data_IF_922677956660
#
_entry.id   IF_922677956660
#
_cell.length_a   1.000
_cell.length_b   1.000
_cell.length_c   1.000
_cell.angle_alpha   90.00
_cell.angle_beta   90.00
_cell.angle_gamma   90.00
#
_symmetry.space_group_name_H-M   'P 1'
#
loop_
_entity.id
_entity.type
_entity.pdbx_description
1 polymer ?
2 polymer ?
3 non-polymer ?
4 water ?
#
# COMPACT_ATOMS: atom_id res chain seq x y z
N UNK A 4 -1.54 -22.13 -5.18
CA UNK A 4 -1.36 -20.86 -5.93
C UNK A 4 -0.13 -20.11 -5.42
N UNK A 5 0.27 -19.07 -6.15
CA UNK A 5 1.42 -18.27 -5.75
C UNK A 5 1.18 -17.62 -4.40
N UNK A 6 -0.03 -17.11 -4.19
CA UNK A 6 -0.36 -16.47 -2.93
C UNK A 6 -0.25 -17.48 -1.81
N UNK A 7 -0.53 -18.74 -2.12
CA UNK A 7 -0.45 -19.80 -1.13
C UNK A 7 1.00 -20.07 -0.73
N UNK A 8 1.88 -20.16 -1.73
CA UNK A 8 3.29 -20.40 -1.47
C UNK A 8 3.88 -19.25 -0.66
N UNK A 9 3.42 -18.03 -0.94
CA UNK A 9 3.90 -16.87 -0.20
C UNK A 9 3.62 -17.07 1.29
N UNK A 10 2.37 -17.37 1.61
CA UNK A 10 1.95 -17.59 3.00
C UNK A 10 2.64 -18.77 3.67
N UNK A 11 2.80 -19.87 2.93
CA UNK A 11 3.42 -21.06 3.48
C UNK A 11 4.92 -20.95 3.68
N UNK A 12 5.50 -19.82 3.28
CA UNK A 12 6.93 -19.60 3.45
C UNK A 12 7.12 -18.36 4.32
N UNK A 13 6.32 -18.30 5.38
CA UNK A 13 6.34 -17.20 6.34
C UNK A 13 6.26 -15.82 5.69
N UNK A 14 5.46 -15.71 4.63
CA UNK A 14 5.29 -14.45 3.92
C UNK A 14 6.63 -13.84 3.55
N UNK A 15 7.62 -14.70 3.31
CA UNK A 15 8.97 -14.29 2.93
C UNK A 15 9.47 -13.17 3.83
N UNK A 16 9.34 -13.39 5.14
CA UNK A 16 9.76 -12.41 6.14
C UNK A 16 11.22 -11.99 5.98
N UNK A 17 12.08 -12.92 5.60
CA UNK A 17 13.50 -12.61 5.42
C UNK A 17 13.63 -11.64 4.25
N UNK A 18 12.85 -11.86 3.21
CA UNK A 18 12.90 -10.95 2.07
C UNK A 18 12.35 -9.58 2.48
N UNK A 19 11.34 -9.58 3.34
CA UNK A 19 10.76 -8.32 3.81
C UNK A 19 11.78 -7.49 4.58
N UNK A 20 12.60 -8.14 5.41
CA UNK A 20 13.61 -7.41 6.18
C UNK A 20 14.62 -6.78 5.24
N UNK A 21 15.06 -7.54 4.24
CA UNK A 21 16.02 -7.04 3.27
C UNK A 21 15.43 -5.86 2.51
N UNK A 22 14.22 -6.02 2.00
CA UNK A 22 13.53 -4.96 1.26
C UNK A 22 13.35 -3.70 2.11
N UNK A 23 12.96 -3.88 3.37
CA UNK A 23 12.74 -2.75 4.26
C UNK A 23 14.03 -1.98 4.53
N UNK A 24 15.13 -2.70 4.68
CA UNK A 24 16.42 -2.06 4.93
C UNK A 24 16.84 -1.26 3.71
N UNK A 25 16.64 -1.83 2.52
CA UNK A 25 17.00 -1.15 1.29
C UNK A 25 16.14 0.09 1.08
N UNK A 26 14.90 0.03 1.55
CA UNK A 26 13.97 1.15 1.41
C UNK A 26 14.38 2.29 2.33
N UNK A 27 14.82 1.94 3.53
CA UNK A 27 15.22 2.93 4.51
C UNK A 27 16.63 3.45 4.29
N UNK A 28 17.50 2.62 3.73
CA UNK A 28 18.89 3.01 3.49
C UNK A 28 19.25 2.96 2.01
N UNK A 29 20.00 3.97 1.56
CA UNK A 29 20.40 4.02 0.16
C UNK A 29 19.83 5.22 -0.57
N UNK B 5 21.52 -13.71 8.62
CA UNK B 5 21.59 -12.98 7.33
C UNK B 5 20.23 -13.00 6.64
N UNK B 6 19.61 -11.82 6.51
CA UNK B 6 18.30 -11.70 5.88
C UNK B 6 18.34 -12.09 4.39
N UNK B 7 19.20 -11.43 3.62
CA UNK B 7 19.29 -11.73 2.20
C UNK B 7 19.47 -13.22 1.94
N UNK B 8 20.43 -13.83 2.63
CA UNK B 8 20.70 -15.25 2.45
C UNK B 8 19.43 -16.08 2.65
N UNK B 9 18.76 -15.88 3.77
CA UNK B 9 17.53 -16.61 4.06
C UNK B 9 16.50 -16.31 2.98
N UNK B 10 16.42 -15.04 2.58
CA UNK B 10 15.47 -14.63 1.55
C UNK B 10 15.70 -15.42 0.27
N UNK B 11 16.95 -15.48 -0.18
CA UNK B 11 17.23 -16.21 -1.40
C UNK B 11 16.93 -17.70 -1.26
N UNK B 12 17.17 -18.26 -0.07
CA UNK B 12 16.89 -19.68 0.14
C UNK B 12 15.40 -19.96 -0.06
N UNK B 13 14.56 -19.06 0.46
CA UNK B 13 13.12 -19.21 0.34
C UNK B 13 12.65 -19.00 -1.09
N UNK B 14 13.18 -17.96 -1.73
CA UNK B 14 12.81 -17.63 -3.09
C UNK B 14 13.13 -18.79 -4.04
N UNK B 15 14.15 -19.57 -3.71
CA UNK B 15 14.52 -20.70 -4.57
C UNK B 15 13.60 -21.90 -4.42
N UNK B 16 12.75 -21.88 -3.40
CA UNK B 16 11.82 -22.99 -3.17
C UNK B 16 10.46 -22.77 -3.81
N UNK B 17 10.16 -21.54 -4.21
CA UNK B 17 8.87 -21.26 -4.84
C UNK B 17 8.95 -21.57 -6.33
N UNK B 18 7.81 -21.93 -6.92
CA UNK B 18 7.76 -22.23 -8.34
C UNK B 18 8.26 -21.01 -9.11
N UNK B 19 9.10 -21.23 -10.11
CA UNK B 19 9.66 -20.14 -10.90
C UNK B 19 8.61 -19.15 -11.39
N UNK B 20 7.44 -19.64 -11.84
CA UNK B 20 6.42 -18.70 -12.31
C UNK B 20 5.79 -17.90 -11.17
N UNK B 21 6.07 -18.30 -9.94
CA UNK B 21 5.54 -17.59 -8.77
C UNK B 21 6.55 -16.64 -8.16
N UNK B 22 7.78 -16.66 -8.67
CA UNK B 22 8.81 -15.79 -8.12
C UNK B 22 8.41 -14.32 -8.07
N UNK B 23 8.02 -13.74 -9.20
CA UNK B 23 7.64 -12.34 -9.16
C UNK B 23 6.37 -12.10 -8.35
N UNK B 24 5.35 -12.95 -8.53
CA UNK B 24 4.14 -12.71 -7.73
C UNK B 24 4.37 -12.75 -6.21
N UNK B 25 5.25 -13.62 -5.73
CA UNK B 25 5.49 -13.64 -4.28
C UNK B 25 6.32 -12.44 -3.85
N UNK B 26 7.20 -11.96 -4.73
CA UNK B 26 8.01 -10.79 -4.41
C UNK B 26 7.13 -9.55 -4.38
N UNK B 27 6.12 -9.52 -5.25
CA UNK B 27 5.20 -8.39 -5.26
C UNK B 27 4.49 -8.37 -3.91
N UNK B 28 4.10 -9.55 -3.43
CA UNK B 28 3.40 -9.66 -2.16
C UNK B 28 4.31 -9.32 -0.99
N UNK B 29 5.59 -9.66 -1.10
CA UNK B 29 6.53 -9.34 -0.04
C UNK B 29 6.68 -7.82 0.02
N UNK B 30 6.73 -7.20 -1.15
CA UNK B 30 6.86 -5.75 -1.21
C UNK B 30 5.63 -5.07 -0.61
N UNK B 31 4.45 -5.57 -0.95
CA UNK B 31 3.23 -4.97 -0.43
C UNK B 31 3.18 -5.12 1.09
N UNK B 32 3.71 -6.23 1.60
CA UNK B 32 3.71 -6.47 3.04
C UNK B 32 4.60 -5.46 3.75
N UNK B 33 5.72 -5.11 3.14
CA UNK B 33 6.61 -4.14 3.76
C UNK B 33 5.95 -2.77 3.70
N UNK B 34 5.33 -2.45 2.56
CA UNK B 34 4.65 -1.17 2.40
C UNK B 34 3.56 -1.02 3.45
N UNK B 35 2.79 -2.08 3.65
CA UNK B 35 1.69 -2.07 4.61
C UNK B 35 2.13 -2.05 6.07
N UNK B 36 3.02 -2.97 6.42
CA UNK B 36 3.51 -3.13 7.79
C UNK B 36 4.53 -2.13 8.31
N UNK B 37 5.16 -1.39 7.42
CA UNK B 37 6.17 -0.42 7.83
C UNK B 37 5.77 1.01 7.52
N UNK B 38 6.49 1.96 8.10
CA UNK B 38 6.23 3.35 7.83
C UNK B 38 7.11 3.71 6.64
N UNK B 39 6.48 3.92 5.49
CA UNK B 39 7.21 4.29 4.29
C UNK B 39 7.04 5.80 4.16
N UNK B 40 8.10 6.50 4.52
CA UNK B 40 8.17 7.96 4.55
C UNK B 40 7.68 8.75 3.35
N UNK B 41 8.14 8.39 2.16
CA UNK B 41 7.72 9.13 0.98
C UNK B 41 7.95 8.41 -0.33
N UNK B 42 7.84 9.14 -1.46
CA UNK B 42 8.03 8.62 -2.81
C UNK B 42 9.37 7.93 -3.04
N UNK B 43 10.44 8.52 -2.52
CA UNK B 43 11.78 7.96 -2.67
C UNK B 43 11.90 6.58 -2.02
N UNK B 44 11.47 6.48 -0.77
CA UNK B 44 11.53 5.21 -0.05
C UNK B 44 10.66 4.15 -0.69
N UNK B 45 9.48 4.55 -1.16
CA UNK B 45 8.57 3.63 -1.81
C UNK B 45 9.26 3.06 -3.05
N UNK B 46 9.94 3.94 -3.79
CA UNK B 46 10.64 3.52 -4.99
C UNK B 46 11.71 2.48 -4.67
N UNK B 47 12.54 2.77 -3.67
CA UNK B 47 13.61 1.86 -3.29
C UNK B 47 13.07 0.53 -2.80
N UNK B 48 11.94 0.57 -2.10
CA UNK B 48 11.31 -0.64 -1.60
C UNK B 48 11.03 -1.58 -2.78
N UNK B 49 10.29 -1.07 -3.76
CA UNK B 49 9.96 -1.88 -4.93
C UNK B 49 11.15 -2.23 -5.81
N UNK B 50 12.15 -1.35 -5.87
CA UNK B 50 13.35 -1.66 -6.65
C UNK B 50 14.02 -2.88 -6.03
N UNK B 51 14.11 -2.87 -4.70
CA UNK B 51 14.72 -3.97 -3.97
C UNK B 51 14.00 -5.29 -4.26
N UNK B 52 12.68 -5.26 -4.18
CA UNK B 52 11.88 -6.46 -4.44
C UNK B 52 12.05 -6.94 -5.87
N UNK B 53 11.90 -6.02 -6.82
CA UNK B 53 12.03 -6.34 -8.24
C UNK B 53 13.36 -6.99 -8.63
N UNK B 54 14.45 -6.53 -8.01
CA UNK B 54 15.79 -7.04 -8.31
C UNK B 54 16.19 -8.34 -7.63
N UNK B 55 15.43 -8.78 -6.64
CA UNK B 55 15.80 -9.99 -5.94
C UNK B 55 16.06 -11.23 -6.80
N UNK B 56 15.31 -11.41 -7.91
CA UNK B 56 15.60 -12.61 -8.70
C UNK B 56 17.05 -12.63 -9.18
N UNK B 57 17.57 -11.45 -9.54
CA UNK B 57 18.94 -11.34 -10.01
C UNK B 57 19.93 -11.38 -8.85
N UNK B 58 19.60 -10.69 -7.76
CA UNK B 58 20.45 -10.65 -6.58
C UNK B 58 20.65 -12.05 -6.03
N UNK B 59 19.61 -12.88 -6.15
CA UNK B 59 19.64 -14.25 -5.66
C UNK B 59 20.17 -15.23 -6.69
N UNK B 60 20.43 -14.72 -7.89
CA UNK B 60 20.94 -15.54 -8.98
C UNK B 60 20.00 -16.66 -9.39
N UNK B 61 18.71 -16.35 -9.45
CA UNK B 61 17.71 -17.32 -9.88
C UNK B 61 17.90 -17.41 -11.39
N UNK B 62 18.24 -18.60 -11.91
CA UNK B 62 18.47 -18.86 -13.33
C UNK B 62 17.91 -17.90 -14.38
N UNK B 63 16.81 -18.29 -15.02
CA UNK B 63 16.22 -17.46 -16.07
C UNK B 63 15.12 -16.51 -15.63
N UNK B 64 15.45 -15.60 -14.72
CA UNK B 64 14.49 -14.62 -14.24
C UNK B 64 15.23 -13.32 -13.97
N UNK B 65 14.80 -12.26 -14.63
CA UNK B 65 15.44 -10.97 -14.42
C UNK B 65 14.61 -10.15 -13.45
N UNK B 66 14.88 -8.85 -13.40
CA UNK B 66 14.15 -7.96 -12.51
C UNK B 66 12.66 -8.01 -12.84
N UNK B 67 11.83 -8.14 -11.80
CA UNK B 67 10.38 -8.19 -11.97
C UNK B 67 9.89 -6.80 -12.34
N UNK B 68 9.16 -6.69 -13.45
CA UNK B 68 8.67 -5.37 -13.85
C UNK B 68 7.35 -4.97 -13.20
N UNK B 69 7.01 -5.57 -12.06
CA UNK B 69 5.74 -5.23 -11.42
C UNK B 69 5.69 -3.79 -10.93
N UNK B 70 4.52 -3.18 -11.10
CA UNK B 70 4.26 -1.80 -10.71
C UNK B 70 4.23 -1.57 -9.20
N UNK B 71 4.41 -0.31 -8.81
CA UNK B 71 4.41 0.08 -7.40
C UNK B 71 3.05 0.63 -6.97
N UNK C 2 -5.37 10.72 -12.99
CA UNK C 2 -6.12 11.97 -13.31
C UNK C 2 -5.42 13.18 -12.69
N UNK C 3 -4.58 13.83 -13.48
CA UNK C 3 -3.81 14.99 -13.02
C UNK C 3 -4.61 16.03 -12.23
N UNK C 4 -5.74 16.45 -12.79
CA UNK C 4 -6.57 17.45 -12.13
C UNK C 4 -6.96 17.04 -10.71
N UNK C 5 -7.22 15.75 -10.51
CA UNK C 5 -7.61 15.27 -9.20
C UNK C 5 -6.42 15.22 -8.25
N UNK C 6 -5.25 14.87 -8.78
CA UNK C 6 -4.06 14.82 -7.96
C UNK C 6 -3.76 16.23 -7.43
N UNK C 7 -4.05 17.25 -8.25
CA UNK C 7 -3.80 18.62 -7.82
C UNK C 7 -4.75 19.05 -6.72
N UNK C 8 -5.99 18.57 -6.76
CA UNK C 8 -6.95 18.93 -5.73
C UNK C 8 -6.58 18.23 -4.44
N UNK C 9 -5.99 17.04 -4.56
CA UNK C 9 -5.55 16.28 -3.40
C UNK C 9 -4.49 17.11 -2.68
N UNK C 10 -3.52 17.59 -3.45
CA UNK C 10 -2.44 18.41 -2.91
C UNK C 10 -2.96 19.75 -2.42
N UNK C 11 -3.89 20.33 -3.17
CA UNK C 11 -4.48 21.61 -2.81
C UNK C 11 -5.15 21.53 -1.45
N UNK C 12 -5.64 20.35 -1.10
CA UNK C 12 -6.32 20.19 0.17
C UNK C 12 -5.53 19.48 1.27
N UNK C 13 -4.26 19.85 1.39
CA UNK C 13 -3.38 19.30 2.41
C UNK C 13 -3.28 17.78 2.40
N UNK C 14 -3.42 17.17 1.22
CA UNK C 14 -3.35 15.72 1.09
C UNK C 14 -4.43 15.06 1.93
N UNK C 15 -5.49 15.82 2.19
CA UNK C 15 -6.63 15.36 2.98
C UNK C 15 -6.17 14.73 4.29
N UNK C 16 -5.22 15.38 4.96
CA UNK C 16 -4.71 14.84 6.22
C UNK C 16 -5.80 14.45 7.22
N UNK C 17 -6.89 15.22 7.28
CA UNK C 17 -7.98 14.90 8.21
C UNK C 17 -8.64 13.58 7.83
N UNK C 18 -8.83 13.35 6.53
CA UNK C 18 -9.42 12.09 6.10
C UNK C 18 -8.45 10.95 6.43
N UNK C 19 -7.16 11.19 6.24
CA UNK C 19 -6.18 10.17 6.54
C UNK C 19 -6.26 9.77 8.00
N UNK C 20 -6.43 10.75 8.88
CA UNK C 20 -6.50 10.45 10.30
C UNK C 20 -7.77 9.67 10.62
N UNK C 21 -8.88 10.01 9.98
CA UNK C 21 -10.14 9.31 10.20
C UNK C 21 -10.01 7.86 9.74
N UNK C 22 -9.46 7.69 8.54
CA UNK C 22 -9.25 6.38 7.96
C UNK C 22 -8.33 5.54 8.84
N UNK C 23 -7.25 6.16 9.30
CA UNK C 23 -6.28 5.47 10.14
C UNK C 23 -6.92 5.02 11.45
N UNK C 24 -7.68 5.91 12.07
CA UNK C 24 -8.33 5.56 13.32
C UNK C 24 -9.35 4.44 13.11
N UNK C 25 -10.07 4.47 11.99
CA UNK C 25 -11.04 3.41 11.72
C UNK C 25 -10.32 2.08 11.54
N UNK C 26 -9.18 2.12 10.86
CA UNK C 26 -8.40 0.92 10.62
C UNK C 26 -7.96 0.28 11.94
N UNK C 27 -7.57 1.13 12.88
CA UNK C 27 -7.09 0.69 14.19
C UNK C 27 -8.16 0.34 15.21
N UNK C 28 -9.23 1.12 15.26
CA UNK C 28 -10.27 0.91 16.26
C UNK C 28 -11.64 0.51 15.75
N UNK C 29 -11.85 0.55 14.44
CA UNK C 29 -13.16 0.19 13.92
C UNK C 29 -14.12 1.33 14.17
N UNK D 4 -16.34 13.47 15.58
CA UNK D 4 -14.86 13.45 15.38
C UNK D 4 -14.40 14.65 14.55
N UNK D 5 -13.49 15.46 15.11
CA UNK D 5 -12.99 16.64 14.38
C UNK D 5 -12.30 16.24 13.08
N UNK D 6 -11.71 15.04 13.06
CA UNK D 6 -11.04 14.54 11.87
C UNK D 6 -12.06 14.28 10.77
N UNK D 7 -13.15 13.59 11.12
CA UNK D 7 -14.19 13.29 10.14
C UNK D 7 -14.89 14.55 9.65
N UNK D 8 -15.14 15.48 10.57
CA UNK D 8 -15.80 16.73 10.21
C UNK D 8 -14.92 17.53 9.26
N UNK D 9 -13.63 17.62 9.57
CA UNK D 9 -12.72 18.36 8.71
C UNK D 9 -12.59 17.60 7.39
N UNK D 10 -12.59 16.28 7.47
CA UNK D 10 -12.47 15.45 6.28
C UNK D 10 -13.65 15.71 5.35
N UNK D 11 -14.85 15.63 5.90
CA UNK D 11 -16.05 15.85 5.12
C UNK D 11 -16.10 17.25 4.53
N UNK D 12 -15.69 18.24 5.31
CA UNK D 12 -15.70 19.61 4.82
C UNK D 12 -14.73 19.77 3.66
N UNK D 13 -13.62 19.05 3.70
CA UNK D 13 -12.66 19.12 2.61
C UNK D 13 -13.15 18.34 1.40
N UNK D 14 -13.73 17.17 1.63
CA UNK D 14 -14.22 16.37 0.51
C UNK D 14 -15.31 17.11 -0.25
N UNK D 15 -16.10 17.90 0.46
CA UNK D 15 -17.18 18.64 -0.19
C UNK D 15 -16.66 19.78 -1.05
N UNK D 16 -15.38 20.10 -0.91
CA UNK D 16 -14.77 21.16 -1.69
C UNK D 16 -14.15 20.65 -2.99
N UNK D 17 -13.89 19.35 -3.04
CA UNK D 17 -13.29 18.71 -4.20
C UNK D 17 -14.31 18.53 -5.32
N UNK D 18 -13.88 18.65 -6.58
CA UNK D 18 -14.81 18.45 -7.68
C UNK D 18 -15.41 17.05 -7.54
N UNK D 19 -16.70 16.93 -7.82
CA UNK D 19 -17.40 15.66 -7.69
C UNK D 19 -16.68 14.46 -8.33
N UNK D 20 -16.30 14.54 -9.61
CA UNK D 20 -15.61 13.40 -10.23
C UNK D 20 -14.21 13.12 -9.70
N UNK D 21 -13.74 13.96 -8.78
CA UNK D 21 -12.42 13.74 -8.20
C UNK D 21 -12.52 13.17 -6.79
N UNK D 22 -13.73 13.07 -6.25
CA UNK D 22 -13.89 12.55 -4.88
C UNK D 22 -13.29 11.15 -4.68
N UNK D 23 -13.62 10.20 -5.55
CA UNK D 23 -13.05 8.87 -5.35
C UNK D 23 -11.55 8.87 -5.62
N UNK D 24 -11.10 9.57 -6.67
CA UNK D 24 -9.66 9.60 -6.94
C UNK D 24 -8.84 10.16 -5.75
N UNK D 25 -9.30 11.25 -5.14
CA UNK D 25 -8.56 11.81 -4.01
C UNK D 25 -8.64 10.90 -2.79
N UNK D 26 -9.76 10.18 -2.63
CA UNK D 26 -9.86 9.27 -1.50
C UNK D 26 -8.93 8.09 -1.71
N UNK D 27 -8.71 7.71 -2.97
CA UNK D 27 -7.80 6.61 -3.25
C UNK D 27 -6.40 7.03 -2.81
N UNK D 28 -6.04 8.27 -3.14
CA UNK D 28 -4.72 8.79 -2.77
C UNK D 28 -4.58 8.88 -1.25
N UNK D 29 -5.66 9.26 -0.58
CA UNK D 29 -5.62 9.39 0.88
C UNK D 29 -5.44 8.03 1.52
N UNK D 30 -6.15 7.03 1.00
CA UNK D 30 -6.04 5.68 1.56
C UNK D 30 -4.65 5.13 1.32
N UNK D 31 -4.07 5.42 0.15
CA UNK D 31 -2.73 4.93 -0.15
C UNK D 31 -1.72 5.58 0.78
N UNK D 32 -1.94 6.85 1.12
CA UNK D 32 -1.04 7.56 2.02
C UNK D 32 -1.08 6.95 3.42
N UNK D 33 -2.28 6.55 3.86
CA UNK D 33 -2.41 5.91 5.17
C UNK D 33 -1.69 4.57 5.13
N UNK D 34 -1.97 3.78 4.09
CA UNK D 34 -1.35 2.48 3.95
C UNK D 34 0.17 2.59 3.96
N UNK D 35 0.69 3.58 3.24
CA UNK D 35 2.13 3.78 3.15
C UNK D 35 2.75 4.34 4.43
N UNK D 36 2.18 5.44 4.90
CA UNK D 36 2.65 6.18 6.07
C UNK D 36 2.42 5.59 7.46
N UNK D 37 1.51 4.63 7.58
CA UNK D 37 1.23 4.06 8.90
C UNK D 37 1.49 2.57 8.93
N UNK D 38 1.41 1.99 10.12
CA UNK D 38 1.61 0.56 10.27
C UNK D 38 0.25 -0.13 10.26
N UNK D 39 -0.01 -0.88 9.19
CA UNK D 39 -1.26 -1.61 9.04
C UNK D 39 -0.88 -3.07 9.23
N UNK D 40 -1.48 -3.70 10.24
CA UNK D 40 -1.14 -5.08 10.59
C UNK D 40 -1.62 -6.24 9.73
N UNK D 41 -2.91 -6.31 9.45
CA UNK D 41 -3.40 -7.42 8.67
C UNK D 41 -4.63 -7.11 7.85
N UNK D 42 -5.29 -8.14 7.30
CA UNK D 42 -6.49 -8.00 6.48
C UNK D 42 -7.65 -7.30 7.17
N UNK D 43 -7.74 -7.45 8.49
CA UNK D 43 -8.82 -6.82 9.24
C UNK D 43 -8.68 -5.31 9.23
N UNK D 44 -7.47 -4.83 9.53
CA UNK D 44 -7.23 -3.39 9.55
C UNK D 44 -7.25 -2.87 8.12
N UNK D 45 -6.63 -3.64 7.22
CA UNK D 45 -6.57 -3.28 5.82
C UNK D 45 -7.99 -3.15 5.27
N UNK D 46 -8.87 -4.05 5.69
CA UNK D 46 -10.26 -4.04 5.27
C UNK D 46 -11.00 -2.82 5.82
N UNK D 47 -10.74 -2.49 7.08
CA UNK D 47 -11.39 -1.34 7.70
C UNK D 47 -10.85 -0.05 7.09
N UNK D 48 -9.57 -0.06 6.75
CA UNK D 48 -8.94 1.10 6.17
C UNK D 48 -9.64 1.45 4.86
N UNK D 49 -9.71 0.49 3.95
CA UNK D 49 -10.34 0.75 2.67
C UNK D 49 -11.87 0.89 2.71
N UNK D 50 -12.53 0.25 3.68
CA UNK D 50 -13.98 0.40 3.80
C UNK D 50 -14.30 1.82 4.24
N UNK D 51 -13.48 2.36 5.14
CA UNK D 51 -13.68 3.72 5.62
C UNK D 51 -13.49 4.69 4.46
N UNK D 52 -12.40 4.52 3.72
CA UNK D 52 -12.11 5.40 2.60
C UNK D 52 -13.19 5.33 1.53
N UNK D 53 -13.56 4.12 1.14
CA UNK D 53 -14.56 3.93 0.10
C UNK D 53 -15.94 4.47 0.46
N UNK D 54 -16.28 4.45 1.74
CA UNK D 54 -17.59 4.93 2.18
C UNK D 54 -17.66 6.39 2.60
N UNK D 55 -16.54 7.09 2.59
CA UNK D 55 -16.55 8.48 3.00
C UNK D 55 -17.53 9.37 2.23
N UNK D 56 -17.73 9.13 0.92
CA UNK D 56 -18.68 10.02 0.23
C UNK D 56 -20.08 9.89 0.82
N UNK D 57 -20.44 8.67 1.21
CA UNK D 57 -21.75 8.37 1.78
C UNK D 57 -21.82 8.87 3.23
N UNK D 58 -20.75 8.62 3.97
CA UNK D 58 -20.66 9.04 5.37
C UNK D 58 -20.77 10.55 5.48
N UNK D 59 -20.22 11.24 4.48
CA UNK D 59 -20.24 12.70 4.45
C UNK D 59 -21.48 13.29 3.81
N UNK D 60 -22.37 12.42 3.35
CA UNK D 60 -23.61 12.86 2.71
C UNK D 60 -23.34 13.73 1.49
N UNK D 61 -22.40 13.29 0.66
CA UNK D 61 -22.10 14.02 -0.56
C UNK D 61 -22.94 13.34 -1.63
N UNK D 62 -23.88 14.07 -2.24
CA UNK D 62 -24.77 13.55 -3.28
C UNK D 62 -24.12 13.06 -4.57
N UNK D 63 -24.76 12.06 -5.17
CA UNK D 63 -24.36 11.50 -6.45
C UNK D 63 -22.94 10.97 -6.61
N UNK D 64 -22.40 10.35 -5.56
CA UNK D 64 -21.06 9.79 -5.64
C UNK D 64 -21.11 8.29 -5.40
N UNK D 65 -21.69 7.90 -4.27
CA UNK D 65 -21.77 6.49 -3.95
C UNK D 65 -20.46 5.97 -3.39
N UNK D 66 -20.38 4.66 -3.18
CA UNK D 66 -19.17 4.05 -2.65
C UNK D 66 -18.08 3.99 -3.71
N UNK D 67 -16.85 4.34 -3.34
CA UNK D 67 -15.75 4.29 -4.29
C UNK D 67 -15.37 2.83 -4.46
N UNK D 68 -15.17 2.38 -5.71
CA UNK D 68 -14.81 0.99 -5.99
C UNK D 68 -13.40 0.53 -5.63
N UNK D 69 -13.07 0.65 -4.34
CA UNK D 69 -11.78 0.23 -3.81
C UNK D 69 -11.72 -1.26 -3.54
N UNK D 70 -10.51 -1.79 -3.55
CA UNK D 70 -10.27 -3.19 -3.28
C UNK D 70 -9.30 -3.19 -2.09
N UNK D 71 -9.73 -3.78 -0.98
CA UNK D 71 -8.92 -3.83 0.22
C UNK D 71 -7.65 -4.66 0.05
X LIG E 1 -7.57 0.16 -4.69
X LIG E 1 -8.76 -0.07 -4.71
X LIG E 1 -6.99 0.75 -5.74
X LIG E 1 -6.75 -0.21 -3.49
#
# INVERSE_FOLDING_TARGET
>A
QLWRCQRQFLQHQRLRACQRFIHRRAQFGGQPD
>B
QPRRPALRQCCNQLRQVDRPCVCPVLRQAAQQVLQRQIIQGPQQLRRLFDAARNLPNICNIPNIGACPFRAW
>C
QLWRCQRQFLQHQRLRACQRFIHRRAQFGGQPD
>D
QPRRPALRQCCNQLRQVDRPCVCPVLRQAAQQVLQRQIIQGPQQLRRLFDAARNLPNICNIPNIGACPFRAW
>E hetero
1 ACY C O OXT CH3
#
